data_IF_461241982817
#
_entry.id   IF_461241982817
#
_cell.length_a   1.000
_cell.length_b   1.000
_cell.length_c   1.000
_cell.angle_alpha   90.00
_cell.angle_beta   90.00
_cell.angle_gamma   90.00
#
_symmetry.space_group_name_H-M   'P 1'
#
loop_
_entity.id
_entity.type
_entity.pdbx_description
1 polymer ?
#
# COMPACT_ATOMS: atom_id res chain seq x y z
N UNK A 1 6.21 0.95 12.95
CA UNK A 1 5.74 2.01 13.77
C UNK A 1 6.39 2.98 14.23
N UNK A 2 7.38 2.92 15.05
CA UNK A 2 8.54 3.47 15.22
C UNK A 2 9.47 4.12 14.48
N UNK A 3 9.81 3.75 13.35
CA UNK A 3 10.29 4.18 12.12
C UNK A 3 9.79 5.14 11.91
N UNK A 4 8.40 4.91 11.70
CA UNK A 4 7.53 5.99 11.14
C UNK A 4 7.25 7.16 11.99
N UNK A 5 6.77 7.06 13.41
CA UNK A 5 6.91 7.82 14.28
C UNK A 5 8.25 8.74 14.34
N UNK A 6 9.53 8.22 14.05
CA UNK A 6 10.75 9.00 14.25
C UNK A 6 10.63 9.81 12.63
N UNK A 7 10.48 9.04 11.62
CA UNK A 7 10.67 9.95 10.24
C UNK A 7 9.30 11.20 10.14
N UNK A 8 8.39 11.17 10.68
CA UNK A 8 7.47 12.33 11.12
C UNK A 8 7.49 13.00 11.66
N UNK A 9 8.58 12.93 13.01
CA UNK A 9 9.01 13.70 13.81
C UNK A 9 10.19 14.72 13.14
N UNK A 10 10.85 13.83 12.30
CA UNK A 10 11.91 14.38 11.84
C UNK A 10 11.67 15.53 10.65
N UNK A 11 11.00 15.20 9.65
CA UNK A 11 9.97 15.77 9.23
C UNK A 11 9.47 17.13 9.38
N UNK A 12 8.99 17.07 10.53
CA UNK A 12 8.17 18.19 11.20
C UNK A 12 9.31 19.14 11.90
N UNK A 13 10.52 18.80 12.22
CA UNK A 13 11.60 19.45 12.60
C UNK A 13 12.08 20.40 11.80
N UNK A 14 12.42 19.92 10.10
CA UNK A 14 13.23 20.19 9.72
C UNK A 14 12.03 21.15 8.86
N UNK A 15 10.66 21.22 8.95
CA UNK A 15 9.93 22.33 8.21
C UNK A 15 9.58 23.34 9.43
N UNK A 16 10.18 23.12 10.63
CA UNK A 16 10.28 24.26 11.84
C UNK A 16 9.13 24.38 12.55
N UNK A 17 8.38 22.90 12.13
CA UNK A 17 7.14 22.98 13.11
C UNK A 17 7.44 22.08 14.10
N UNK A 18 6.87 22.29 15.59
CA UNK A 18 6.66 22.09 16.76
C UNK A 18 6.49 20.27 16.78
N UNK A 19 6.98 19.26 17.73
CA UNK A 19 6.23 18.44 18.34
C UNK A 19 4.93 18.18 18.79
N UNK A 20 4.27 17.35 17.94
CA UNK A 20 2.53 17.23 17.46
C UNK A 20 2.57 16.97 19.16
N UNK A 21 1.45 16.54 19.71
CA UNK A 21 1.13 15.46 20.76
C UNK A 21 1.08 14.24 20.80
N UNK A 22 1.66 13.57 21.63
CA UNK A 22 2.11 11.85 21.30
C UNK A 22 0.99 11.39 20.85
N UNK A 23 -0.13 11.19 21.36
CA UNK A 23 -1.29 10.28 20.60
C UNK A 23 -1.17 10.68 19.04
N UNK A 24 -1.42 11.57 18.80
CA UNK A 24 -1.32 12.44 17.35
C UNK A 24 -0.36 12.02 16.77
N UNK A 25 1.28 11.83 16.75
CA UNK A 25 2.14 11.41 16.39
C UNK A 25 1.57 9.91 16.40
N UNK A 26 1.29 9.05 17.42
CA UNK A 26 0.91 7.58 17.32
C UNK A 26 0.13 7.23 16.35
N UNK A 27 -1.37 8.14 16.11
CA UNK A 27 -2.12 7.87 15.04
C UNK A 27 -1.66 7.84 13.91
N UNK A 28 -0.62 9.55 13.32
CA UNK A 28 -0.27 9.39 12.28
C UNK A 28 0.50 8.91 12.07
N UNK A 29 0.82 8.27 12.29
CA UNK A 29 2.08 7.18 12.55
C UNK A 29 1.63 5.39 11.92
N UNK A 30 0.55 4.86 12.86
CA UNK A 30 -0.36 3.88 12.38
C UNK A 30 -0.79 3.92 11.44
N UNK A 31 -1.75 5.17 10.58
CA UNK A 31 -2.29 5.74 9.12
C UNK A 31 -1.25 5.47 7.97
N UNK A 32 -0.09 5.88 8.60
CA UNK A 32 1.12 5.95 7.62
C UNK A 32 1.57 4.36 7.54
N UNK A 33 2.01 3.65 8.60
CA UNK A 33 2.03 2.44 8.35
C UNK A 33 1.05 1.42 7.51
N UNK A 34 0.44 1.82 7.78
CA UNK A 34 -1.15 0.80 7.18
C UNK A 34 -1.22 1.48 5.78
N UNK A 35 -0.91 2.45 5.01
CA UNK A 35 -0.44 3.16 3.50
C UNK A 35 0.61 2.80 2.91
N UNK A 36 1.82 2.60 4.11
CA UNK A 36 2.77 2.04 2.86
C UNK A 36 3.03 0.66 2.71
N UNK A 37 1.96 -0.05 3.62
CA UNK A 37 1.74 -1.63 3.88
C UNK A 37 0.79 -1.88 2.51
N UNK A 38 0.20 -0.69 2.17
CA UNK A 38 -1.28 -0.81 0.84
C UNK A 38 0.06 -0.19 -0.33
N UNK A 39 0.44 0.40 -0.19
CA UNK A 39 1.36 1.11 -1.33
C UNK A 39 2.91 -0.25 -1.81
N UNK A 40 3.06 -1.15 -0.93
CA UNK A 40 4.23 -2.30 -1.04
C UNK A 40 3.24 -2.92 -2.09
N UNK A 41 2.09 -3.25 -1.64
CA UNK A 41 0.95 -4.25 -2.60
C UNK A 41 0.46 -3.70 -4.01
N UNK A 42 0.27 -2.45 -3.60
CA UNK A 42 0.01 -1.60 -4.83
C UNK A 42 1.17 -1.70 -5.91
N UNK A 43 1.89 -1.43 -5.66
CA UNK A 43 3.54 -1.27 -6.51
C UNK A 43 3.89 -2.71 -6.80
N UNK A 44 3.19 -4.07 -6.16
CA UNK A 44 3.75 -5.44 -5.98
C UNK A 44 2.70 -5.93 -7.14
N UNK A 45 1.68 -5.58 -7.31
CA UNK A 45 0.45 -5.74 -8.07
C UNK A 45 0.50 -5.19 -9.85
N UNK A 46 1.18 -3.82 -9.31
CA UNK A 46 1.50 -3.46 -10.58
C UNK A 46 2.98 -4.07 -11.45
N UNK A 47 3.61 -4.88 -10.98
CA UNK A 47 4.57 -5.57 -11.21
C UNK A 47 4.21 -7.02 -11.55
N UNK A 48 3.28 -7.53 -10.97
CA UNK A 48 2.37 -8.50 -11.48
C UNK A 48 1.51 -8.49 -13.14
N UNK A 49 0.87 -7.50 -12.66
CA UNK A 49 -0.15 -7.26 -14.15
C UNK A 49 0.87 -6.88 -15.35
N UNK A 50 2.42 -6.58 -15.22
CA UNK A 50 2.88 -6.11 -15.81
C UNK A 50 3.89 -7.85 -16.51
N UNK A 51 4.15 -8.44 -15.74
CA UNK A 51 4.66 -9.52 -16.04
C UNK A 51 3.89 -10.35 -16.70
N UNK A 52 2.47 -10.67 -16.02
CA UNK A 52 1.61 -11.09 -16.85
C UNK A 52 1.15 -11.27 -18.46
N UNK A 53 1.45 -9.82 -18.93
CA UNK A 53 1.44 -9.54 -20.23
C UNK A 53 2.96 -9.87 -20.74
N UNK A 54 3.77 -9.37 -20.46
CA UNK A 54 5.38 -9.49 -20.70
C UNK A 54 6.01 -11.21 -20.53
N UNK A 55 5.76 -11.40 -19.12
CA UNK A 55 6.56 -12.77 -19.19
C UNK A 55 5.84 -13.62 -17.95
N UNK A 56 4.71 -14.36 -18.60
CA UNK A 56 4.07 -15.18 -17.80
C UNK A 56 4.49 -16.36 -16.70
N UNK A 57 5.31 -16.35 -17.68
CA UNK A 57 6.68 -17.89 -16.94
C UNK A 57 7.51 -17.84 -16.16
N UNK A 58 7.92 -15.97 -16.23
CA UNK A 58 9.66 -16.04 -15.64
C UNK A 58 9.80 -16.26 -14.13
N UNK A 59 11.14 -16.84 -14.14
CA UNK A 59 11.62 -17.67 -13.02
C UNK A 59 12.86 -16.49 -12.09
N UNK A 60 12.54 -15.58 -12.54
CA UNK A 60 13.25 -14.25 -11.92
C UNK A 60 12.98 -14.27 -10.58
N UNK A 61 14.23 -14.79 -9.49
CA UNK A 61 14.27 -14.66 -8.04
C UNK A 61 13.35 -13.25 -7.76
N UNK A 62 13.49 -11.83 -7.90
CA UNK A 62 12.96 -11.11 -7.89
C UNK A 62 11.32 -11.07 -8.34
N UNK A 63 11.08 -11.87 -9.35
CA UNK A 63 9.31 -11.95 -9.95
C UNK A 63 8.63 -12.69 -8.98
N UNK A 64 9.52 -14.00 -8.57
CA UNK A 64 9.14 -15.19 -7.50
C UNK A 64 8.53 -14.24 -6.17
N UNK A 65 9.60 -13.33 -5.64
CA UNK A 65 8.98 -12.79 -4.17
C UNK A 65 8.25 -11.46 -4.51
N UNK A 66 7.90 -10.95 -5.36
CA UNK A 66 7.22 -10.72 -5.61
C UNK A 66 5.39 -11.17 -5.59
N UNK A 67 5.25 -12.30 -6.33
CA UNK A 67 4.54 -13.43 -6.24
C UNK A 67 4.31 -14.24 -5.00
N UNK A 68 5.14 -13.88 -4.41
CA UNK A 68 5.14 -14.42 -2.78
C UNK A 68 4.64 -13.14 -1.85
N UNK A 69 4.86 -12.10 -2.10
CA UNK A 69 4.01 -11.05 -1.47
C UNK A 69 2.78 -11.24 -1.70
N UNK A 70 2.15 -11.14 -3.07
CA UNK A 70 0.75 -10.58 -3.03
C UNK A 70 -0.10 -12.10 -3.55
N UNK A 71 0.74 -13.49 -2.75
CA UNK A 71 -0.05 -14.77 -3.12
C UNK A 71 -1.03 -15.19 -1.78
N UNK A 72 -1.04 -13.82 -0.75
CA UNK A 72 -1.85 -13.83 0.40
C UNK A 72 -3.19 -13.44 -0.05
N UNK A 73 -3.28 -12.46 -0.55
CA UNK A 73 -4.51 -12.00 -1.13
C UNK A 73 -5.02 -12.19 -2.45
N UNK A 74 -3.93 -12.72 -3.32
CA UNK A 74 -4.34 -12.62 -4.74
C UNK A 74 -5.30 -14.62 -4.63
N UNK A 75 -4.43 -15.49 -3.94
CA UNK A 75 -5.42 -16.56 -3.96
C UNK A 75 -6.53 -16.59 -3.24
N UNK A 76 -7.05 -16.40 -2.32
CA UNK A 76 -8.60 -15.76 -1.93
C UNK A 76 -9.36 -15.13 -3.50
N UNK A 77 -8.97 -13.98 -3.78
CA UNK A 77 -9.55 -13.21 -5.50
C UNK A 77 -9.67 -14.56 -6.44
N UNK A 78 -8.76 -15.61 -6.76
CA UNK A 78 -8.79 -16.33 -7.49
C UNK A 78 -9.64 -17.60 -7.21
N UNK A 79 -10.26 -17.96 -6.10
CA UNK A 79 -11.77 -18.52 -5.93
C UNK A 79 -13.03 -18.05 -6.09
N UNK A 80 -12.94 -16.66 -5.99
CA UNK A 80 -13.79 -16.32 -6.25
C UNK A 80 -14.13 -15.49 -8.26
N UNK A 81 -13.39 -15.34 -8.81
CA UNK A 81 -12.92 -14.59 -9.94
C UNK A 81 -12.81 -15.58 -10.68
N UNK A 82 -13.34 -16.28 -11.25
CA UNK A 82 -12.82 -17.57 -12.77
C UNK A 82 -11.85 -16.89 -13.78
N UNK A 83 -10.70 -17.38 -14.25
CA UNK A 83 -9.98 -17.30 -15.03
C UNK A 83 -10.57 -17.14 -16.74
N UNK A 84 -10.54 -15.75 -17.10
CA UNK A 84 -11.12 -15.32 -18.49
C UNK A 84 -10.49 -15.77 -19.70
N UNK A 85 -10.06 -17.06 -20.53
CA UNK A 85 -9.47 -17.02 -21.24
C UNK A 85 -8.16 -17.76 -21.17
N UNK A 86 -7.38 -17.61 -20.29
CA UNK A 86 -6.04 -18.70 -19.39
C UNK A 86 -5.57 -17.18 -18.97
N UNK A 87 -6.37 -15.78 -19.11
CA UNK A 87 -5.61 -14.88 -18.02
C UNK A 87 -6.47 -14.84 -16.72
N UNK A 88 -5.60 -14.26 -15.72
CA UNK A 88 -5.76 -14.08 -14.32
C UNK A 88 -6.26 -12.26 -14.27
N UNK A 89 -7.37 -12.23 -14.40
CA UNK A 89 -7.95 -11.01 -13.73
C UNK A 89 -7.89 -10.54 -12.56
N UNK A 90 -7.99 -10.99 -11.28
CA UNK A 90 -7.84 -11.01 -9.64
C UNK A 90 -6.72 -9.92 -9.57
N UNK A 91 -5.58 -9.39 -10.23
CA UNK A 91 -4.65 -8.48 -10.34
C UNK A 91 -5.38 -7.50 -9.75
N UNK A 92 -6.20 -7.28 -11.52
CA UNK A 92 -7.23 -5.79 -11.66
C UNK A 92 -7.77 -5.68 -10.60
N UNK A 93 -9.01 -6.86 -9.35
CA UNK A 93 -9.71 -6.34 -9.15
C UNK A 93 -9.20 -6.14 -7.58
N UNK A 94 -7.84 -6.49 -7.77
CA UNK A 94 -7.22 -6.26 -6.22
C UNK A 94 -6.80 -4.97 -6.20
N UNK A 95 -5.99 -4.67 -7.25
CA UNK A 95 -5.50 -3.40 -7.51
C UNK A 95 -6.83 -2.35 -7.31
N UNK A 96 -8.42 -2.17 -7.65
CA UNK A 96 -9.36 -1.56 -7.42
C UNK A 96 -9.77 -1.46 -6.08
N UNK A 97 -9.28 -2.67 -5.34
CA UNK A 97 -9.81 -3.06 -3.97
C UNK A 97 -9.09 -2.22 -3.28
N UNK A 98 -7.88 -2.14 -3.19
CA UNK A 98 -6.35 -1.23 -2.51
C UNK A 98 -6.67 -0.22 -2.85
N UNK A 99 -6.97 0.33 -4.28
CA UNK A 99 -7.47 2.13 -4.46
C UNK A 99 -8.82 2.24 -3.31
N UNK A 100 -9.59 1.53 -3.36
CA UNK A 100 -10.89 1.62 -2.83
C UNK A 100 -10.43 2.03 -1.34
N UNK A 101 -9.44 0.99 -1.14
CA UNK A 101 -9.33 1.08 0.59
C UNK A 101 -8.43 2.57 1.39
N UNK A 102 -7.64 2.71 0.09
CA UNK A 102 -6.59 3.72 0.24
C UNK A 102 -7.62 5.06 0.23
N UNK A 103 -8.25 5.43 -0.40
CA UNK A 103 -9.30 6.58 -0.54
C UNK A 103 -10.44 6.54 0.43
N UNK A 104 -10.92 5.27 0.89
CA UNK A 104 -12.45 5.20 1.47
C UNK A 104 -11.70 5.17 3.22
N UNK A 105 -10.45 4.51 3.81
CA UNK A 105 -10.08 4.40 4.56
C UNK A 105 -9.21 5.39 5.16
N UNK A 106 -7.66 5.37 4.13
CA UNK A 106 -6.60 6.18 4.02
C UNK A 106 -7.01 7.65 4.58
N UNK A 107 -7.68 8.05 3.46
CA UNK A 107 -7.79 9.12 3.38
C UNK A 107 -8.71 9.94 4.28
N UNK A 108 -10.02 9.20 4.50
CA UNK A 108 -10.82 9.69 5.96
C UNK A 108 -10.17 9.79 7.08
N UNK A 109 -9.02 8.56 7.33
CA UNK A 109 -8.60 8.79 8.88
C UNK A 109 -7.82 9.92 8.66
N UNK A 110 -6.42 10.05 7.59
CA UNK A 110 -5.83 11.00 7.26
C UNK A 110 -6.83 12.51 7.23
N UNK A 111 -7.75 13.04 6.76
CA UNK A 111 -8.63 13.09 7.51
C UNK A 111 -9.22 14.04 8.80
N UNK A 112 -9.66 12.57 9.27
CA UNK A 112 -9.52 13.24 10.75
C UNK A 112 -8.78 13.23 11.37
N UNK A 113 -7.48 12.95 11.64
CA UNK A 113 -6.26 12.95 12.55
C UNK A 113 -5.85 14.21 11.90
N UNK A 114 -6.46 15.33 11.14
CA UNK A 114 -5.56 16.09 10.48
C UNK A 114 -4.51 16.08 10.32
N UNK A 115 -3.91 15.25 8.97
CA UNK A 115 -2.73 14.97 8.77
C UNK A 115 -2.18 16.24 8.05
N UNK A 116 -1.22 16.84 8.19
CA UNK A 116 -0.68 17.83 7.15
C UNK A 116 -0.53 17.18 5.58
N UNK A 117 -1.20 17.79 4.60
CA UNK A 117 -1.23 17.20 3.42
C UNK A 117 0.19 16.73 2.68
N UNK A 118 1.17 17.81 3.15
CA UNK A 118 2.72 17.56 3.03
C UNK A 118 3.27 16.05 3.77
N UNK A 119 2.77 15.46 4.45
CA UNK A 119 3.06 14.02 5.00
C UNK A 119 2.20 13.26 4.12
N UNK A 120 0.71 13.43 3.76
CA UNK A 120 -0.27 12.99 3.37
C UNK A 120 0.80 11.98 1.96
N UNK A 121 1.63 12.36 1.16
CA UNK A 121 2.21 12.33 -0.22
C UNK A 121 3.11 10.87 0.25
N UNK A 122 3.69 10.63 1.40
CA UNK A 122 4.63 9.98 2.03
C UNK A 122 3.78 8.86 2.63
N UNK A 123 2.45 8.73 2.25
CA UNK A 123 2.01 7.18 3.00
C UNK A 123 0.71 7.03 1.67
#
# INVERSE_FOLDING_TARGET
>A
MLVQMVGISLILMLHGFGLPNILLLLGWSLTGMLALVLNIYFFALIVVIILSWVAPQTRHPAAVLIFQLVEPIMLPMRRIIPSLGGLDLSPIFIFIAINLIKILVIGNLATMLRIPQGLMLGL
#
